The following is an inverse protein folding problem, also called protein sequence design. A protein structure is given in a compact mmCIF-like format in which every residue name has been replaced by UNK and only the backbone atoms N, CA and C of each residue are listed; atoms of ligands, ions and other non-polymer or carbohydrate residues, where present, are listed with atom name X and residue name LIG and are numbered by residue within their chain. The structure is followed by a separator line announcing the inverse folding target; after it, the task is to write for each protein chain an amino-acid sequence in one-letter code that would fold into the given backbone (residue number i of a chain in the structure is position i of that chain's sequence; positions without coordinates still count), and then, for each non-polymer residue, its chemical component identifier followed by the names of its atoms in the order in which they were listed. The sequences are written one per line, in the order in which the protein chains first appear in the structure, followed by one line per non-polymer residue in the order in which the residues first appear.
data_IF_968658532975
#
_entry.id   IF_968658532975
#
_cell.length_a   1.000
_cell.length_b   1.000
_cell.length_c   1.000
_cell.angle_alpha   90.00
_cell.angle_beta   90.00
_cell.angle_gamma   90.00
#
_symmetry.space_group_name_H-M   'P 1'
#
loop_
_entity.id
_entity.type
_entity.pdbx_description
1 polymer ?
#
# COMPACT_ATOMS: atom_id res chain seq x y z
N UNK A 1 6.02 -20.01 -6.16
CA UNK A 1 7.40 -18.61 -4.85
C UNK A 1 6.84 -17.54 -5.40
N UNK A 2 5.97 -17.39 -4.58
CA UNK A 2 4.97 -16.51 -4.87
C UNK A 2 5.25 -14.77 -3.86
N UNK A 3 6.30 -15.03 -2.89
CA UNK A 3 7.11 -14.06 -1.87
C UNK A 3 7.69 -13.27 -2.77
N UNK A 4 7.27 -11.56 -2.29
CA UNK A 4 7.65 -10.35 -3.05
C UNK A 4 8.98 -10.37 -2.09
N UNK A 5 9.64 -9.00 -2.63
CA UNK A 5 11.16 -8.62 -2.13
C UNK A 5 11.02 -6.85 -2.07
N UNK A 6 10.96 -6.60 -0.81
CA UNK A 6 10.97 -5.03 -1.11
C UNK A 6 12.71 -4.75 -1.18
N UNK A 7 12.82 -3.50 -2.19
CA UNK A 7 13.94 -3.04 -3.16
C UNK A 7 13.79 -1.62 -2.62
N UNK A 8 14.95 -1.34 -1.80
CA UNK A 8 15.30 -0.21 -1.14
C UNK A 8 16.34 0.58 -2.02
N UNK A 9 16.53 1.81 -2.05
CA UNK A 9 17.43 2.56 -2.44
C UNK A 9 18.76 2.53 -1.94
N UNK A 10 20.15 3.39 -2.37
CA UNK A 10 21.27 3.25 -1.59
C UNK A 10 20.95 4.16 -0.07
N UNK A 11 19.96 4.99 -0.45
CA UNK A 11 19.78 5.87 0.89
C UNK A 11 18.68 4.88 2.07
N UNK A 12 18.09 3.78 1.77
CA UNK A 12 17.08 3.47 2.16
C UNK A 12 15.75 3.40 2.02
N UNK A 13 15.69 4.42 1.04
CA UNK A 13 14.32 5.09 0.51
C UNK A 13 13.85 3.64 -0.43
N UNK A 14 12.35 3.29 0.43
CA UNK A 14 11.48 2.33 -0.36
C UNK A 14 11.67 2.76 -2.22
N UNK A 15 11.53 1.75 -2.96
CA UNK A 15 11.85 1.97 -4.30
C UNK A 15 10.46 1.14 -5.27
N UNK A 16 10.79 0.06 -4.58
CA UNK A 16 9.88 -1.10 -5.42
C UNK A 16 9.78 -2.20 -4.83
N UNK A 17 8.65 -2.95 -5.14
CA UNK A 17 8.20 -4.11 -4.63
C UNK A 17 8.59 -5.28 -6.04
N UNK A 18 9.67 -6.20 -5.85
CA UNK A 18 9.51 -6.87 -7.20
C UNK A 18 9.63 -8.56 -6.80
N UNK A 19 9.58 -9.63 -7.64
CA UNK A 19 9.29 -11.54 -7.67
C UNK A 19 10.68 -11.69 -6.74
N UNK A 20 10.67 -12.42 -6.07
CA UNK A 20 12.20 -13.15 -5.63
C UNK A 20 12.93 -13.44 -6.99
N UNK A 21 12.46 -13.78 -7.55
CA UNK A 21 13.39 -14.25 -9.32
C UNK A 21 14.49 -12.78 -9.61
N UNK A 22 13.45 -11.99 -9.90
CA UNK A 22 14.05 -10.28 -10.15
C UNK A 22 14.93 -9.92 -8.91
N UNK A 23 14.71 -10.10 -7.76
CA UNK A 23 15.88 -9.77 -6.66
C UNK A 23 17.35 -10.55 -6.41
N UNK A 24 16.86 -11.78 -7.04
CA UNK A 24 17.68 -13.04 -7.06
C UNK A 24 18.90 -12.76 -8.15
N UNK A 25 18.34 -12.34 -9.44
CA UNK A 25 19.12 -11.57 -10.35
C UNK A 25 19.84 -10.17 -9.98
N UNK A 26 19.47 -9.40 -9.28
CA UNK A 26 19.88 -8.10 -9.17
C UNK A 26 21.52 -8.49 -8.04
N UNK A 27 21.08 -9.52 -6.80
CA UNK A 27 22.26 -10.12 -6.08
C UNK A 27 23.00 -10.87 -6.88
N UNK A 28 22.91 -11.56 -7.70
CA UNK A 28 24.02 -12.34 -8.38
C UNK A 28 24.77 -11.47 -9.12
N UNK A 29 24.37 -10.30 -9.97
CA UNK A 29 24.54 -9.38 -10.86
C UNK A 29 25.74 -7.97 -9.85
N UNK A 30 25.71 -8.32 -8.34
CA UNK A 30 26.59 -7.05 -7.67
C UNK A 30 25.36 -6.32 -7.74
N UNK A 31 24.45 -5.79 -7.99
CA UNK A 31 24.12 -4.42 -8.23
C UNK A 31 23.33 -4.34 -6.86
N UNK A 32 22.58 -5.65 -6.18
CA UNK A 32 21.93 -4.83 -4.80
C UNK A 32 22.70 -6.13 -3.88
N UNK A 33 22.51 -5.68 -2.49
CA UNK A 33 23.02 -6.35 -1.53
C UNK A 33 21.97 -6.87 -0.71
N UNK A 34 21.38 -7.63 -0.11
CA UNK A 34 20.62 -8.77 0.70
C UNK A 34 20.28 -8.12 2.42
N UNK A 35 19.60 -7.22 2.75
CA UNK A 35 19.71 -6.57 3.65
C UNK A 35 18.74 -7.69 5.18
N UNK A 36 17.61 -8.46 4.37
CA UNK A 36 16.72 -9.26 5.38
C UNK A 36 16.47 -10.57 4.32
N UNK A 37 16.21 -11.68 5.04
CA UNK A 37 15.78 -13.18 4.16
C UNK A 37 14.76 -13.30 5.08
N UNK A 38 13.79 -14.40 4.29
CA UNK A 38 12.34 -14.83 5.15
C UNK A 38 13.61 -16.16 5.92
N UNK A 39 13.24 -15.89 7.17
CA UNK A 39 14.23 -17.11 7.57
C UNK A 39 13.68 -18.57 7.58
N UNK A 40 12.23 -18.75 7.00
CA UNK A 40 11.97 -20.11 7.11
C UNK A 40 12.31 -20.98 5.12
N UNK A 41 12.68 -19.78 4.41
CA UNK A 41 13.10 -20.19 3.01
C UNK A 41 14.26 -19.80 2.40
N UNK A 42 14.44 -21.49 1.73
CA UNK A 42 15.81 -21.09 0.81
C UNK A 42 15.42 -21.50 -0.83
N UNK A 43 16.13 -20.87 -1.80
CA UNK A 43 16.41 -21.12 -2.69
C UNK A 43 17.78 -22.27 -2.81
N UNK A 44 17.27 -23.43 -3.36
CA UNK A 44 18.12 -24.54 -3.67
C UNK A 44 18.65 -24.86 -5.19
N UNK A 45 19.81 -25.04 -5.13
CA UNK A 45 20.86 -25.45 -6.83
C UNK A 45 20.95 -26.82 -6.22
N UNK A 46 21.27 -27.80 -7.01
CA UNK A 46 21.96 -29.02 -7.02
C UNK A 46 23.39 -29.30 -6.15
N UNK A 47 23.74 -28.11 -6.20
CA UNK A 47 25.40 -27.87 -5.66
C UNK A 47 25.37 -26.54 -4.66
N UNK A 48 24.14 -26.04 -4.51
CA UNK A 48 24.20 -24.55 -3.80
C UNK A 48 22.86 -24.03 -3.27
N UNK A 49 23.12 -23.43 -2.00
CA UNK A 49 21.91 -23.23 -0.97
C UNK A 49 21.99 -21.29 -1.04
N UNK A 50 21.49 -20.61 -1.45
CA UNK A 50 20.84 -19.29 -1.63
C UNK A 50 19.97 -18.95 -0.53
N UNK A 51 19.88 -17.67 0.47
CA UNK A 51 18.92 -17.11 0.84
C UNK A 51 17.73 -16.46 0.28
N UNK A 52 16.38 -16.83 0.81
CA UNK A 52 15.54 -16.26 -0.19
C UNK A 52 15.47 -14.77 0.32
N UNK A 53 15.42 -14.20 -0.37
CA UNK A 53 15.48 -12.72 -0.09
C UNK A 53 14.24 -12.03 0.51
N UNK A 54 13.93 -11.18 1.19
CA UNK A 54 12.95 -10.13 1.92
C UNK A 54 13.01 -9.16 1.28
N UNK A 55 14.20 -8.19 1.51
CA UNK A 55 14.78 -6.70 1.73
C UNK A 55 16.05 -6.67 1.21
N UNK A 56 16.59 -5.73 -0.15
CA UNK A 56 17.17 -5.51 -0.96
C UNK A 56 17.77 -4.16 -0.68
N UNK A 57 18.76 -3.89 -0.83
CA UNK A 57 19.23 -2.41 -1.14
C UNK A 57 20.48 -2.29 -2.46
N UNK A 58 19.96 -1.35 -3.18
CA UNK A 58 20.66 -0.89 -4.70
C UNK A 58 22.42 -0.79 -4.11
N UNK A 59 23.48 -1.09 -4.68
CA UNK A 59 23.98 -0.96 -4.42
C UNK A 59 25.18 0.90 -4.77
N UNK A 60 23.90 1.64 -5.77
CA UNK A 60 24.15 2.80 -6.05
C UNK A 60 22.61 3.48 -5.97
N UNK A 61 22.97 5.04 -6.06
CA UNK A 61 21.54 5.08 -5.72
C UNK A 61 20.85 5.35 -6.83
N UNK A 62 19.83 5.56 -7.43
CA UNK A 62 18.82 5.68 -8.34
C UNK A 62 17.86 6.93 -7.79
N UNK A 63 17.98 8.13 -8.82
CA UNK A 63 17.14 9.21 -8.74
C UNK A 63 15.63 8.33 -9.29
N UNK A 64 14.81 8.50 -8.47
CA UNK A 64 13.71 7.87 -9.17
C UNK A 64 12.63 9.08 -8.16
N UNK A 65 11.89 9.65 -9.37
CA UNK A 65 11.21 11.41 -8.58
C UNK A 65 9.79 10.72 -8.27
N UNK A 66 9.51 10.97 -7.20
CA UNK A 66 8.53 10.46 -6.06
C UNK A 66 7.09 11.45 -6.86
N UNK A 67 6.14 10.58 -7.42
CA UNK A 67 4.83 11.32 -7.89
C UNK A 67 3.78 10.97 -7.33
N UNK A 68 4.08 10.43 -5.97
CA UNK A 68 2.93 9.92 -5.19
C UNK A 68 2.18 9.10 -5.14
N UNK A 69 0.98 8.15 -4.77
CA UNK A 69 0.14 7.54 -4.65
C UNK A 69 -1.08 8.42 -6.03
N UNK A 70 -1.29 7.30 -6.63
CA UNK A 70 -2.44 7.95 -7.89
C UNK A 70 -3.74 7.51 -6.99
N UNK A 71 -4.73 8.82 -7.27
CA UNK A 71 -5.77 8.36 -6.76
C UNK A 71 -6.65 7.85 -8.12
N UNK A 72 -6.93 6.97 -7.68
CA UNK A 72 -7.80 5.78 -8.44
C UNK A 72 -8.55 4.78 -7.77
N UNK A 73 -9.90 4.01 -8.35
CA UNK A 73 -9.97 3.26 -7.04
C UNK A 73 -9.55 2.20 -6.74
N UNK A 74 -8.84 1.73 -7.37
CA UNK A 74 -7.83 0.40 -6.93
C UNK A 74 -7.00 0.94 -5.37
N UNK A 75 -6.90 1.86 -5.91
CA UNK A 75 -5.56 2.84 -4.10
C UNK A 75 -6.81 3.39 -3.07
N UNK A 76 -8.29 3.45 -3.80
CA UNK A 76 -9.12 4.32 -2.56
C UNK A 76 -9.78 2.92 -1.78
N UNK A 77 -9.93 1.77 -2.74
CA UNK A 77 -10.21 0.54 -1.65
C UNK A 77 -9.30 -0.06 -0.96
N UNK A 78 -7.83 0.31 -1.34
CA UNK A 78 -6.62 -0.60 -1.04
C UNK A 78 -6.68 0.60 0.79
N UNK A 79 -6.54 1.65 0.90
CA UNK A 79 -6.93 2.78 1.75
C UNK A 79 -7.54 2.32 2.78
N UNK A 80 -9.12 2.05 2.32
CA UNK A 80 -9.70 1.71 3.07
C UNK A 80 -10.61 0.57 3.31
N UNK A 81 -9.02 -0.29 3.17
CA UNK A 81 -9.67 -2.05 3.55
C UNK A 81 -10.15 -2.79 2.40
N UNK A 82 -10.64 -2.14 1.42
CA UNK A 82 -12.17 -2.58 0.57
C UNK A 82 -13.49 -2.98 1.53
N UNK A 83 -13.70 -1.59 2.56
CA UNK A 83 -14.84 -1.98 3.39
C UNK A 83 -15.78 -0.43 2.93
N UNK A 84 -16.73 -0.70 3.13
CA UNK A 84 -17.60 0.40 3.31
C UNK A 84 -17.07 1.68 4.13
N UNK A 85 -16.59 2.71 4.00
CA UNK A 85 -16.57 3.56 5.12
C UNK A 85 -17.51 4.24 6.27
N UNK A 86 -18.98 3.82 5.21
CA UNK A 86 -20.63 3.85 6.50
C UNK A 86 -20.42 2.95 7.61
N UNK A 87 -20.79 1.54 6.82
CA UNK A 87 -20.94 0.53 7.41
C UNK A 87 -20.55 -0.88 7.60
N UNK A 88 -19.11 -0.70 6.54
CA UNK A 88 -18.27 -2.05 7.21
C UNK A 88 -18.22 -2.91 5.82
N UNK A 89 -19.18 -2.78 5.05
CA UNK A 89 -19.77 -4.11 4.21
C UNK A 89 -18.54 -4.06 3.22
N UNK A 90 -18.27 -5.15 2.69
CA UNK A 90 -17.36 -5.45 1.52
C UNK A 90 -17.82 -5.66 -0.02
N UNK A 91 -19.07 -5.85 0.11
CA UNK A 91 -19.89 -6.04 -1.15
C UNK A 91 -20.06 -5.02 -1.93
N UNK A 92 -20.65 -4.97 -3.44
CA UNK A 92 -21.27 -3.93 -3.93
C UNK A 92 -20.51 -2.53 -3.90
N UNK A 93 -18.88 -2.57 -4.07
CA UNK A 93 -18.14 -1.33 -3.40
C UNK A 93 -18.66 -0.48 -4.56
N UNK A 94 -18.17 1.26 -4.03
CA UNK A 94 -18.48 2.04 -5.37
C UNK A 94 -17.59 3.54 -4.58
N UNK A 95 -17.24 4.36 -5.25
CA UNK A 95 -16.91 5.28 -4.71
C UNK A 95 -17.76 6.71 -4.19
N UNK A 96 -17.95 7.17 -2.85
CA UNK A 96 -19.07 8.53 -3.03
C UNK A 96 -17.96 9.64 -2.51
N UNK A 97 -18.21 10.59 -2.36
CA UNK A 97 -17.65 11.85 -2.54
C UNK A 97 -18.20 12.12 -0.98
N UNK A 98 -17.37 12.39 0.38
CA UNK A 98 -18.11 12.81 1.91
C UNK A 98 -18.57 14.52 1.64
N UNK A 99 -17.96 15.33 1.03
CA UNK A 99 -18.78 16.56 0.49
C UNK A 99 -19.27 16.25 -0.62
N UNK A 100 -20.43 15.92 -0.96
CA UNK A 100 -21.31 16.01 -2.59
C UNK A 100 -21.02 17.08 -3.46
N UNK A 101 -20.93 16.65 -4.65
CA UNK A 101 -20.56 17.02 -6.06
C UNK A 101 -21.81 18.46 -6.08
N UNK A 102 -22.57 18.27 -5.76
CA UNK A 102 -23.60 19.51 -6.34
C UNK A 102 -23.06 20.33 -5.27
N UNK A 103 -23.16 20.20 -3.56
CA UNK A 103 -22.04 21.17 -2.48
C UNK A 103 -21.01 21.38 -3.18
N UNK A 104 -20.20 21.53 -4.15
CA UNK A 104 -19.15 22.00 -4.41
C UNK A 104 -17.68 20.73 -3.93
N UNK A 105 -18.21 19.51 -3.27
CA UNK A 105 -17.34 18.24 -3.42
C UNK A 105 -16.50 18.48 -4.76
N UNK A 106 -15.03 18.35 -4.46
CA UNK A 106 -14.28 18.30 -5.24
C UNK A 106 -13.44 16.46 -5.38
N UNK A 107 -13.07 16.14 -6.46
CA UNK A 107 -12.50 14.65 -6.46
C UNK A 107 -11.33 14.75 -6.39
N UNK A 108 -10.98 14.43 -4.52
CA UNK A 108 -9.79 14.52 -4.17
C UNK A 108 -9.57 13.37 -3.16
N UNK A 109 -8.36 12.72 -2.61
CA UNK A 109 -7.74 11.84 -1.51
C UNK A 109 -8.96 12.10 -0.07
N UNK A 110 -8.80 13.44 0.23
CA UNK A 110 -9.54 13.59 1.38
C UNK A 110 -10.83 13.67 1.40
N UNK A 111 -11.72 13.78 0.08
CA UNK A 111 -13.40 13.97 -0.40
C UNK A 111 -13.94 12.45 -0.98
N UNK A 112 -12.81 11.72 -1.28
CA UNK A 112 -12.97 10.13 -1.46
C UNK A 112 -13.19 9.36 -0.27
N UNK A 113 -14.37 8.47 -0.83
CA UNK A 113 -14.59 7.51 0.13
C UNK A 113 -14.91 6.39 -0.55
N UNK A 114 -14.11 4.76 -0.05
CA UNK A 114 -15.08 3.45 -0.60
C UNK A 114 -16.48 3.11 0.13
N UNK A 115 -17.75 3.21 -0.42
CA UNK A 115 -18.81 3.51 -0.24
C UNK A 115 -19.41 2.03 -0.60
N UNK A 116 -20.70 1.15 0.55
CA UNK A 116 -21.39 0.29 -0.70
C UNK A 116 -22.59 1.29 -1.65
N UNK A 117 -23.22 0.24 -2.10
CA UNK A 117 -24.00 0.76 -3.32
C UNK A 117 -25.34 1.35 -2.08
N UNK A 118 -25.29 0.81 -1.10
CA UNK A 118 -26.76 1.23 -0.34
C UNK A 118 -27.04 2.26 0.56
N UNK A 119 -25.20 2.30 1.05
CA UNK A 119 -25.07 3.35 2.03
C UNK A 119 -24.70 4.50 0.49
N UNK A 120 -23.86 4.55 0.05
CA UNK A 120 -23.93 5.22 -1.14
C UNK A 120 -25.13 6.15 -1.91
N UNK A 121 -26.59 5.58 -1.92
CA UNK A 121 -27.56 5.56 -2.34
C UNK A 121 -28.30 6.68 -0.92
N UNK A 122 -28.24 5.87 -0.03
CA UNK A 122 -28.82 6.33 1.14
C UNK A 122 -28.60 8.14 1.76
N UNK A 123 -27.07 7.95 1.56
CA UNK A 123 -26.45 9.49 1.55
C UNK A 123 -26.65 10.46 0.51
N UNK A 124 -26.54 9.91 -0.75
CA UNK A 124 -27.38 11.17 -1.99
C UNK A 124 -26.50 12.35 -1.62
N UNK A 125 -27.25 13.54 -1.87
CA UNK A 125 -26.46 14.87 -1.95
C UNK A 125 -26.04 15.48 -0.45
N UNK A 126 -26.38 14.58 0.84
CA UNK A 126 -25.92 15.00 2.16
C UNK A 126 -24.33 14.70 2.48
N UNK A 127 -24.21 15.54 3.07
CA UNK A 127 -23.03 15.60 3.96
C UNK A 127 -22.87 14.00 4.66
N UNK A 128 -22.09 13.23 5.72
CA UNK A 128 -22.06 12.01 6.49
C UNK A 128 -22.83 12.95 8.00
N UNK A 129 -22.59 14.15 8.19
CA UNK A 129 -23.15 14.51 9.07
C UNK A 129 -25.15 14.55 8.96
N UNK A 130 -25.35 14.83 7.88
CA UNK A 130 -26.93 15.26 7.65
C UNK A 130 -27.86 14.18 7.37
N UNK A 131 -26.87 12.57 6.95
CA UNK A 131 -27.71 11.56 6.81
C UNK A 131 -27.82 10.98 8.00
N UNK A 132 -26.93 11.19 9.13
CA UNK A 132 -26.52 10.60 10.17
C UNK A 132 -25.58 9.39 9.86
N UNK A 133 -24.47 9.26 8.78
CA UNK A 133 -23.53 8.33 8.45
C UNK A 133 -22.57 8.76 8.98
N UNK A 134 -22.04 8.64 10.43
CA UNK A 134 -20.50 9.05 10.22
C UNK A 134 -19.57 7.98 9.79
N UNK A 135 -18.46 8.61 8.99
CA UNK A 135 -17.35 7.58 8.79
C UNK A 135 -16.35 7.06 10.01
N UNK A 136 -16.31 5.86 9.10
CA UNK A 136 -15.28 5.13 10.06
C UNK A 136 -13.70 5.60 10.65
N UNK A 137 -13.60 6.26 9.38
CA UNK A 137 -11.79 6.83 9.12
C UNK A 137 -11.90 8.48 8.44
N UNK A 138 -11.20 9.08 8.58
CA UNK A 138 -11.31 10.52 8.14
C UNK A 138 -10.51 10.08 6.92
N UNK A 139 -11.02 10.25 5.49
CA UNK A 139 -10.30 10.05 4.35
C UNK A 139 -8.72 11.09 4.41
N UNK A 140 -7.81 10.04 3.87
CA UNK A 140 -6.61 11.11 3.45
C UNK A 140 -5.94 10.38 2.46
N UNK A 141 -4.44 11.21 1.97
CA UNK A 141 -4.08 10.51 0.99
C UNK A 141 -2.70 9.93 1.41
N UNK A 142 -2.95 8.62 1.52
CA UNK A 142 -1.55 7.58 1.65
C UNK A 142 -0.30 7.67 0.88
N UNK A 143 0.87 7.41 1.54
CA UNK A 143 2.17 7.32 0.98
C UNK A 143 1.98 6.08 0.20
N UNK A 144 3.41 6.04 -0.73
CA UNK A 144 3.74 4.61 -0.47
C UNK A 144 4.24 3.88 0.92
N UNK A 145 4.89 4.89 1.92
CA UNK A 145 5.41 3.42 2.80
C UNK A 145 3.73 2.73 3.64
N UNK A 146 2.85 3.75 3.38
CA UNK A 146 1.38 3.05 3.99
C UNK A 146 1.29 2.06 3.45
N UNK A 147 0.90 1.89 2.06
CA UNK A 147 0.95 0.54 1.45
C UNK A 147 2.00 -0.42 1.58
N UNK A 148 2.76 0.02 1.69
CA UNK A 148 4.25 -1.00 1.82
C UNK A 148 3.85 -2.01 3.55
N UNK A 149 3.90 -0.76 4.10
CA UNK A 149 3.62 -1.03 5.67
C UNK A 149 2.54 -2.40 5.89
N UNK A 150 1.53 -2.02 5.07
CA UNK A 150 0.15 -2.60 5.76
C UNK A 150 0.05 -3.91 4.77
N UNK A 151 1.08 -3.97 3.37
CA UNK A 151 1.55 -5.16 2.82
C UNK A 151 2.00 -5.57 3.76
N UNK A 152 3.33 -5.45 4.14
CA UNK A 152 4.27 -6.05 5.34
C UNK A 152 3.47 -6.81 6.50
N UNK A 153 2.99 -5.93 6.61
CA UNK A 153 2.16 -6.70 8.12
C UNK A 153 0.98 -7.94 8.39
N UNK A 154 0.60 -8.02 6.93
CA UNK A 154 -0.10 -9.30 6.67
C UNK A 154 0.73 -10.24 5.67
N UNK A 155 2.59 -10.14 5.09
CA UNK A 155 2.80 -11.09 4.08
C UNK A 155 4.09 -10.86 4.54
N UNK A 156 4.79 -9.77 4.79
CA UNK A 156 6.13 -10.11 4.72
C UNK A 156 6.72 -8.94 6.18
N UNK A 157 6.43 -9.71 7.40
CA UNK A 157 6.93 -8.73 8.56
C UNK A 157 8.53 -8.46 8.52
N UNK A 158 9.21 -9.22 7.58
CA UNK A 158 10.27 -8.73 7.34
C UNK A 158 10.64 -7.29 6.56
N UNK A 159 9.79 -6.76 6.31
CA UNK A 159 10.35 -5.42 5.78
C UNK A 159 9.68 -4.71 6.83
N UNK A 160 9.27 -4.86 7.72
CA UNK A 160 8.88 -3.91 8.97
C UNK A 160 10.11 -3.15 9.24
N UNK A 161 11.53 -3.37 9.59
CA UNK A 161 12.17 -2.47 10.26
C UNK A 161 12.65 -1.72 9.13
N UNK A 162 12.52 -1.74 8.16
CA UNK A 162 13.00 -0.87 6.73
C UNK A 162 12.25 0.06 6.45
N UNK A 163 10.30 0.22 7.13
CA UNK A 163 9.48 0.89 6.76
C UNK A 163 9.40 1.88 7.69
N UNK A 164 10.33 3.47 7.30
CA UNK A 164 9.71 4.42 8.69
C UNK A 164 8.50 4.72 8.67
N UNK A 165 7.67 4.13 9.14
CA UNK A 165 6.01 4.35 9.40
C UNK A 165 5.99 5.47 10.64
N UNK A 166 6.12 6.65 9.47
CA UNK A 166 5.47 7.55 10.88
C UNK A 166 4.14 7.60 10.73
N UNK A 167 3.34 7.10 11.49
CA UNK A 167 2.18 6.68 11.76
C UNK A 167 1.41 7.77 12.03
N UNK A 168 0.52 8.22 10.90
CA UNK A 168 -0.20 9.31 11.22
C UNK A 168 -1.45 9.02 11.64
N UNK A 169 -1.13 9.46 13.02
CA UNK A 169 -2.00 9.38 14.33
C UNK A 169 -3.26 10.28 13.76
N UNK A 170 -4.72 9.20 13.83
CA UNK A 170 -5.65 9.83 13.80
C UNK A 170 -6.39 10.96 14.55
#
# INVERSE_FOLDING_TARGET
MDKRVLVLNMDHSPVAVVPVQKAIVLTLLEKATVLSAYEFLQIRTISHNFAYPAVIRLNQYKNIPYRGVLLNRTNLFRRDNGECQYCGSKRHLTIDHVLPRSKGGKTSWTNLVTACNRCNVNKGDKTPEEAGMPLKTNPFRPTLTYFLADYAERHAAEWLPFLNVKVIQS
#
